data_IF_244754689260
#
_entry.id   IF_244754689260
#
_cell.length_a   1.000
_cell.length_b   1.000
_cell.length_c   1.000
_cell.angle_alpha   90.00
_cell.angle_beta   90.00
_cell.angle_gamma   90.00
#
_symmetry.space_group_name_H-M   'P 1'
#
loop_
_entity.id
_entity.type
_entity.pdbx_description
1 polymer ?
#
# COMPACT_ATOMS: atom_id res chain seq x y z
N UNK A 1 0.34 -0.28 -34.96
CA UNK A 1 1.45 0.71 -34.96
C UNK A 1 2.04 1.03 -33.78
N UNK A 2 3.59 0.43 -33.89
CA UNK A 2 4.46 -0.02 -32.89
C UNK A 2 4.13 0.86 -31.79
N UNK A 3 4.12 1.30 -30.48
CA UNK A 3 4.11 2.35 -29.50
C UNK A 3 5.84 2.32 -29.30
N UNK A 4 6.48 3.71 -30.19
CA UNK A 4 7.70 3.71 -29.77
C UNK A 4 7.85 3.60 -27.83
N UNK A 5 8.69 2.13 -27.43
CA UNK A 5 9.00 2.48 -26.39
C UNK A 5 10.10 3.83 -26.34
N UNK A 6 9.54 4.70 -25.87
CA UNK A 6 10.52 5.54 -25.11
C UNK A 6 11.47 5.10 -24.10
N UNK A 7 12.44 4.88 -24.08
CA UNK A 7 13.20 4.07 -22.86
C UNK A 7 13.07 4.60 -21.38
N UNK A 8 12.79 4.65 -20.57
CA UNK A 8 12.31 5.04 -18.67
C UNK A 8 13.73 5.54 -18.84
N UNK A 9 13.69 6.53 -18.75
CA UNK A 9 14.98 7.57 -17.81
C UNK A 9 15.08 6.82 -16.43
N UNK A 10 16.16 6.29 -16.21
CA UNK A 10 16.88 5.81 -14.90
C UNK A 10 16.02 6.63 -14.45
N UNK A 11 15.84 6.11 -12.72
CA UNK A 11 15.52 7.34 -11.75
C UNK A 11 17.17 7.92 -11.51
N UNK A 12 17.09 8.97 -11.01
CA UNK A 12 18.54 9.85 -10.55
C UNK A 12 18.58 8.80 -8.81
N UNK A 13 20.07 8.84 -8.71
CA UNK A 13 20.43 8.21 -7.52
C UNK A 13 20.03 8.56 -6.10
N UNK A 14 19.18 10.39 -6.02
CA UNK A 14 18.83 10.63 -5.33
C UNK A 14 17.71 10.27 -4.30
N UNK A 15 16.56 9.73 -5.76
CA UNK A 15 15.16 9.59 -5.85
C UNK A 15 15.02 7.81 -5.54
N UNK A 16 15.93 7.33 -5.19
CA UNK A 16 16.04 5.44 -5.04
C UNK A 16 15.84 5.72 -3.60
N UNK A 17 15.02 4.87 -2.99
CA UNK A 17 14.79 3.80 -1.81
C UNK A 17 15.94 2.89 -1.12
N UNK A 18 16.10 3.14 0.52
CA UNK A 18 16.26 1.69 0.67
C UNK A 18 15.66 0.68 1.37
N UNK A 19 15.76 -0.33 0.68
CA UNK A 19 14.61 -1.76 1.00
C UNK A 19 14.22 -1.88 2.67
N UNK A 20 13.29 -1.54 2.79
CA UNK A 20 12.46 -1.75 4.22
C UNK A 20 13.34 -3.13 4.95
N UNK A 21 13.38 -2.65 6.33
CA UNK A 21 13.85 -3.37 6.96
C UNK A 21 12.96 -2.70 8.44
N UNK A 22 13.84 -3.79 9.58
CA UNK A 22 13.32 -3.46 11.11
C UNK A 22 12.29 -4.49 11.70
N UNK A 23 12.13 -4.44 12.82
CA UNK A 23 11.23 -5.56 13.85
C UNK A 23 9.69 -4.86 13.45
N UNK A 24 9.32 -3.46 13.92
CA UNK A 24 8.30 -2.20 13.77
C UNK A 24 7.51 -2.52 12.15
N UNK A 25 8.50 -2.66 11.11
CA UNK A 25 7.81 -2.90 9.52
C UNK A 25 6.87 -4.14 9.58
N UNK A 26 7.63 -5.15 10.06
CA UNK A 26 7.11 -6.50 10.01
C UNK A 26 5.98 -6.69 10.66
N UNK A 27 6.25 -5.52 11.53
CA UNK A 27 4.93 -6.01 12.92
C UNK A 27 3.46 -5.42 11.99
N UNK A 28 4.05 -4.39 11.34
CA UNK A 28 3.16 -3.50 10.43
C UNK A 28 2.63 -4.37 9.34
N UNK A 29 3.55 -4.75 8.74
CA UNK A 29 3.24 -6.31 7.52
C UNK A 29 2.77 -7.11 7.84
N UNK A 30 2.53 -7.56 8.91
CA UNK A 30 2.05 -9.19 9.40
C UNK A 30 0.86 -8.71 9.93
N UNK A 31 0.69 -7.80 10.66
CA UNK A 31 -1.09 -7.35 11.22
C UNK A 31 -1.47 -6.96 9.71
N UNK A 32 -1.32 -6.18 8.94
CA UNK A 32 -2.38 -5.82 7.71
C UNK A 32 -2.56 -7.29 6.90
N UNK A 33 -1.63 -8.03 6.57
CA UNK A 33 -1.89 -9.48 6.15
C UNK A 33 -2.66 -10.30 7.00
N UNK A 34 -2.58 -10.08 7.86
CA UNK A 34 -3.02 -11.43 9.10
C UNK A 34 -4.52 -10.67 8.95
N UNK A 35 -5.06 -9.90 9.09
CA UNK A 35 -6.47 -9.08 9.16
C UNK A 35 -7.16 -8.72 7.83
N UNK A 36 -6.53 -9.36 6.58
CA UNK A 36 -6.84 -9.11 5.39
C UNK A 36 -7.12 -7.52 5.26
N UNK A 37 -6.58 -6.76 5.66
CA UNK A 37 -6.22 -4.96 5.09
C UNK A 37 -5.53 -4.76 3.59
N UNK A 38 -6.00 -4.01 3.76
CA UNK A 38 -4.97 -3.24 2.69
C UNK A 38 -4.40 -1.48 2.80
N UNK A 39 -3.61 -1.13 2.19
CA UNK A 39 -2.99 -0.06 2.48
C UNK A 39 -2.70 0.66 1.32
N UNK A 40 -2.78 1.81 1.34
CA UNK A 40 -2.23 2.63 -0.05
C UNK A 40 -0.67 2.72 -0.08
N UNK A 41 -0.09 2.61 1.12
CA UNK A 41 1.70 2.36 1.23
C UNK A 41 1.99 1.35 0.05
N UNK A 42 1.27 0.02 0.03
CA UNK A 42 1.35 -1.48 -0.79
C UNK A 42 0.49 -1.18 -1.49
N UNK A 43 -0.68 -1.02 -2.58
CA UNK A 43 -1.10 -0.49 -3.28
C UNK A 43 -0.95 0.72 -4.19
N UNK A 44 0.01 1.70 -3.34
CA UNK A 44 0.40 2.84 -4.42
C UNK A 44 1.57 2.52 -4.25
N UNK A 45 2.61 1.80 -4.11
CA UNK A 45 4.17 1.49 -4.07
C UNK A 45 4.90 2.84 -3.20
N UNK A 46 4.33 3.38 -2.36
CA UNK A 46 5.01 4.27 -1.77
C UNK A 46 6.24 3.68 -1.10
N UNK A 47 7.15 4.99 -1.80
CA UNK A 47 8.44 4.77 -1.30
C UNK A 47 8.72 4.81 0.39
N UNK A 48 7.89 5.72 0.82
CA UNK A 48 8.24 6.02 2.10
C UNK A 48 7.95 4.63 2.99
N UNK A 49 7.38 3.27 2.35
CA UNK A 49 6.69 2.19 3.88
C UNK A 49 7.78 2.05 4.19
N UNK A 50 8.65 1.59 4.30
CA UNK A 50 9.75 1.30 5.42
C UNK A 50 9.77 2.23 6.39
N UNK A 51 9.87 3.67 6.47
CA UNK A 51 9.85 4.78 7.23
C UNK A 51 8.66 4.68 7.91
N UNK A 52 7.52 5.18 7.08
CA UNK A 52 6.27 5.36 7.88
C UNK A 52 6.06 3.83 9.21
N UNK A 53 6.06 2.54 8.47
CA UNK A 53 5.96 1.55 9.06
C UNK A 53 6.62 0.75 10.50
N UNK A 54 7.83 1.69 10.25
CA UNK A 54 9.07 1.54 11.19
C UNK A 54 8.60 2.77 12.70
N UNK A 55 7.72 3.99 12.17
CA UNK A 55 7.08 4.76 13.06
C UNK A 55 6.30 4.28 13.89
N UNK A 56 5.41 2.73 13.59
CA UNK A 56 4.00 2.82 14.10
C UNK A 56 3.41 3.54 13.10
N UNK A 57 3.08 3.65 11.73
CA UNK A 57 2.09 4.51 10.99
C UNK A 57 1.87 4.16 9.92
N UNK A 58 0.56 3.25 9.08
CA UNK A 58 -0.06 2.93 7.82
C UNK A 58 -1.25 3.37 7.73
N UNK A 59 -1.17 3.87 6.54
CA UNK A 59 -2.72 5.15 5.94
C UNK A 59 -3.45 3.21 5.01
N UNK A 60 -4.56 3.19 5.84
CA UNK A 60 -5.37 2.26 5.23
C UNK A 60 -6.22 2.78 4.24
N UNK A 61 -6.37 1.67 3.50
CA UNK A 61 -7.65 1.76 2.10
C UNK A 61 -8.68 0.35 2.80
N UNK A 62 -9.98 1.28 2.74
CA UNK A 62 -11.07 0.64 2.86
C UNK A 62 -11.98 0.09 1.59
N UNK A 63 -12.58 -0.72 1.99
CA UNK A 63 -13.23 -1.33 0.37
C UNK A 63 -12.17 -1.96 -0.33
N UNK A 64 -11.65 -2.36 -0.17
CA UNK A 64 -10.03 -3.51 -1.43
C UNK A 64 -9.78 -2.87 -1.60
N UNK A 65 -8.63 -3.16 -2.67
CA UNK A 65 -7.30 -2.63 -3.39
C UNK A 65 -7.82 -2.69 -4.65
N UNK A 66 -9.21 -2.70 -5.34
CA UNK A 66 -9.48 -2.05 -6.40
C UNK A 66 -10.36 -0.69 -6.54
N UNK A 67 -9.85 0.40 -7.86
CA UNK A 67 -10.93 1.41 -7.26
C UNK A 67 -11.74 1.45 -9.23
N UNK A 68 -12.58 1.83 -8.88
CA UNK A 68 -12.88 1.78 -10.65
C UNK A 68 -12.68 2.90 -11.06
N UNK A 69 -12.28 3.90 -10.58
CA UNK A 69 -11.94 4.91 -11.27
C UNK A 69 -10.14 4.73 -11.66
N UNK A 70 -10.09 5.66 -12.96
CA UNK A 70 -8.59 5.30 -13.23
C UNK A 70 -7.67 6.49 -13.82
N UNK A 71 -7.65 7.46 -12.00
CA UNK A 71 -6.09 8.40 -12.37
C UNK A 71 -5.23 8.10 -13.38
N UNK A 72 -5.10 8.83 -14.13
CA UNK A 72 -3.66 8.67 -14.85
C UNK A 72 -2.28 8.36 -14.03
N UNK A 73 -2.20 8.86 -12.49
CA UNK A 73 -1.09 8.99 -12.29
C UNK A 73 -1.14 7.60 -10.77
N UNK A 74 -2.50 7.27 -10.40
CA UNK A 74 -2.55 6.28 -9.47
C UNK A 74 -1.99 5.16 -10.03
N UNK A 75 -1.22 4.42 -8.93
CA UNK A 75 -0.68 2.95 -9.25
C UNK A 75 -1.54 1.92 -8.49
N UNK A 76 -2.96 2.63 -8.04
CA UNK A 76 -3.91 1.34 -7.59
C UNK A 76 -4.48 0.55 -8.62
N UNK A 77 -4.92 -0.65 -8.31
CA UNK A 77 -5.62 -1.58 -9.24
C UNK A 77 -6.94 -1.37 -9.93
N UNK A 78 -7.00 -0.69 -10.90
CA UNK A 78 -8.08 -0.58 -11.55
C UNK A 78 -9.33 -1.50 -12.07
N UNK A 79 -10.35 -1.27 -11.36
CA UNK A 79 -11.61 -3.04 -11.90
C UNK A 79 -12.70 -3.11 -11.02
N UNK A 80 -13.45 -3.83 -11.45
CA UNK A 80 -14.29 -3.85 -10.68
C UNK A 80 -14.11 -4.36 -9.34
N UNK A 81 -14.33 -3.90 -7.65
CA UNK A 81 -14.22 -4.34 -6.19
C UNK A 81 -15.15 -5.55 -6.13
N UNK A 82 -14.77 -6.55 -5.10
CA UNK A 82 -15.57 -7.78 -4.36
C UNK A 82 -16.12 -6.65 -3.19
N UNK A 83 -17.66 -7.49 -3.12
CA UNK A 83 -18.23 -7.40 -2.21
C UNK A 83 -17.20 -6.47 -0.82
N UNK A 84 -18.03 -5.28 -0.52
CA UNK A 84 -17.52 -5.03 1.05
C UNK A 84 -17.78 -5.86 2.02
N UNK A 85 -17.00 -6.01 2.63
CA UNK A 85 -16.96 -6.61 4.25
C UNK A 85 -17.34 -5.74 5.40
N UNK A 86 -18.03 -6.50 5.82
CA UNK A 86 -18.38 -5.66 7.23
C UNK A 86 -18.04 -5.76 8.29
N UNK A 87 -17.26 -6.67 7.83
CA UNK A 87 -16.36 -6.38 9.72
C UNK A 87 -14.81 -5.69 9.65
N UNK A 88 -14.81 -5.05 7.99
CA UNK A 88 -13.92 -4.17 7.62
C UNK A 88 -13.50 -3.30 8.81
N UNK A 89 -14.36 -2.56 9.33
CA UNK A 89 -14.48 -1.89 10.40
C UNK A 89 -13.61 -2.17 11.80
N UNK A 90 -14.18 -3.48 12.40
CA UNK A 90 -13.60 -4.42 13.22
C UNK A 90 -12.25 -4.43 13.43
N UNK A 91 -12.04 -5.00 12.33
CA UNK A 91 -10.68 -5.86 11.66
C UNK A 91 -9.58 -4.55 11.79
N UNK A 92 -9.91 -3.24 11.24
CA UNK A 92 -9.22 -2.18 11.19
C UNK A 92 -8.85 -1.15 12.59
N UNK A 93 -9.89 -1.32 13.89
CA UNK A 93 -9.81 -1.07 14.57
C UNK A 93 -9.15 -1.32 15.13
N UNK A 94 -8.95 -3.08 15.62
CA UNK A 94 -8.30 -3.91 16.28
C UNK A 94 -6.72 -3.98 15.70
N UNK A 95 -6.56 -3.93 14.15
CA UNK A 95 -5.36 -3.56 13.71
C UNK A 95 -4.65 -2.29 14.18
N UNK A 96 -5.70 -1.40 14.51
CA UNK A 96 -4.74 -0.15 14.87
C UNK A 96 -4.61 0.41 16.38
N UNK A 97 -5.40 -0.70 17.13
CA UNK A 97 -4.72 -1.15 18.59
C UNK A 97 -4.12 -2.12 18.63
N UNK A 98 -3.59 -2.93 18.10
CA UNK A 98 -2.54 -3.63 18.02
C UNK A 98 -1.17 -3.06 17.49
N UNK A 99 -1.30 -2.36 16.58
CA UNK A 99 0.27 -1.44 15.96
C UNK A 99 0.42 -0.64 17.32
N UNK A 100 -0.33 -0.19 18.20
CA UNK A 100 0.46 0.60 19.06
C UNK A 100 0.41 2.11 19.01
#
# INVERSE_FOLDING_TARGET
MAHELHERQRLPRWMKMNMPKGESYSKVKNLVDKHGLHTICTSGNCPNIGECWNRGTATFMILGDICTRRCKFCAVKSGRPLPADELEPEKLAETVRLMG
#
